data_IF_106349523328
#
_entry.id   IF_106349523328
#
_cell.length_a   1.000
_cell.length_b   1.000
_cell.length_c   1.000
_cell.angle_alpha   90.00
_cell.angle_beta   90.00
_cell.angle_gamma   90.00
#
_symmetry.space_group_name_H-M   'P 1'
#
loop_
_entity.id
_entity.type
_entity.pdbx_description
1 polymer ?
#
# COMPACT_ATOMS: atom_id res chain seq x y z
N UNK A 1 -18.39 -55.42 -23.03
CA UNK A 1 -17.80 -54.20 -22.88
C UNK A 1 -18.56 -53.13 -23.05
N UNK A 2 -19.19 -52.24 -22.15
CA UNK A 2 -20.63 -51.28 -22.10
C UNK A 2 -20.06 -50.34 -23.14
N UNK A 3 -21.05 -50.03 -24.63
CA UNK A 3 -20.39 -48.79 -25.24
C UNK A 3 -20.82 -47.48 -24.79
N UNK A 4 -21.76 -47.45 -23.82
CA UNK A 4 -21.12 -45.91 -22.51
C UNK A 4 -20.61 -45.61 -22.33
N UNK A 5 -19.11 -46.28 -22.27
CA UNK A 5 -18.18 -45.79 -21.46
C UNK A 5 -17.49 -45.09 -22.29
N UNK A 6 -17.30 -45.20 -23.55
CA UNK A 6 -16.00 -44.63 -24.41
C UNK A 6 -16.90 -42.97 -24.69
N UNK A 7 -17.87 -42.44 -24.90
CA UNK A 7 -17.85 -40.99 -24.44
C UNK A 7 -17.36 -39.97 -23.71
N UNK A 8 -17.74 -40.95 -22.34
CA UNK A 8 -17.40 -40.49 -21.16
C UNK A 8 -15.85 -40.16 -21.14
N UNK A 9 -14.92 -41.44 -21.30
CA UNK A 9 -13.50 -41.18 -21.31
C UNK A 9 -13.30 -40.10 -22.33
N UNK A 10 -13.78 -39.96 -23.85
CA UNK A 10 -13.64 -38.77 -24.62
C UNK A 10 -13.89 -37.84 -24.13
N UNK A 11 -14.67 -37.28 -23.13
CA UNK A 11 -14.77 -35.90 -23.07
C UNK A 11 -14.14 -35.94 -21.81
N UNK A 12 -13.78 -36.44 -20.96
CA UNK A 12 -12.80 -36.42 -20.19
C UNK A 12 -10.99 -36.35 -20.32
N UNK A 13 -10.90 -36.86 -21.51
CA UNK A 13 -9.28 -36.48 -22.17
C UNK A 13 -9.66 -35.01 -22.62
N UNK A 14 -10.88 -34.60 -23.71
CA UNK A 14 -10.70 -33.26 -24.12
C UNK A 14 -11.03 -32.38 -23.13
N UNK A 15 -11.55 -32.28 -22.30
CA UNK A 15 -11.45 -31.82 -20.76
C UNK A 15 -10.26 -31.30 -20.13
N UNK A 16 -9.83 -32.69 -20.06
CA UNK A 16 -8.23 -32.32 -19.16
C UNK A 16 -7.39 -31.57 -20.55
N UNK A 17 -7.15 -31.98 -21.94
CA UNK A 17 -6.57 -31.29 -22.74
C UNK A 17 -7.20 -29.64 -22.81
N UNK A 18 -8.09 -29.58 -22.60
CA UNK A 18 -8.55 -27.81 -22.56
C UNK A 18 -7.69 -27.31 -21.43
N UNK A 19 -7.78 -27.83 -20.63
CA UNK A 19 -7.11 -27.44 -18.85
C UNK A 19 -5.32 -27.33 -19.45
N UNK A 20 -5.52 -28.10 -19.60
CA UNK A 20 -3.64 -27.99 -19.92
C UNK A 20 -3.34 -27.00 -20.32
N UNK A 21 -4.04 -26.67 -21.80
CA UNK A 21 -4.03 -25.77 -22.90
C UNK A 21 -3.97 -24.23 -22.20
N UNK A 22 -4.77 -24.47 -21.86
CA UNK A 22 -5.10 -22.87 -20.44
C UNK A 22 -4.04 -22.58 -19.76
N UNK A 23 -3.46 -23.14 -19.35
CA UNK A 23 -2.57 -23.18 -18.40
C UNK A 23 -1.33 -22.87 -18.84
N UNK A 24 -0.90 -23.91 -19.86
CA UNK A 24 0.21 -23.44 -20.70
C UNK A 24 -0.03 -22.10 -20.96
N UNK A 25 -0.99 -21.71 -21.49
CA UNK A 25 -1.41 -19.95 -22.64
C UNK A 25 -0.92 -19.20 -21.40
N UNK A 26 -1.74 -19.10 -20.15
CA UNK A 26 -1.11 -18.70 -18.77
C UNK A 26 0.15 -18.57 -18.41
N UNK A 27 0.94 -19.63 -18.73
CA UNK A 27 2.20 -19.62 -18.62
C UNK A 27 2.72 -18.83 -19.31
N UNK A 28 2.75 -18.88 -20.50
CA UNK A 28 3.43 -18.18 -21.51
C UNK A 28 3.25 -17.07 -21.76
N UNK A 29 1.84 -16.13 -21.53
CA UNK A 29 1.45 -15.34 -20.96
C UNK A 29 2.03 -14.22 -19.61
N UNK A 30 2.72 -15.07 -18.94
CA UNK A 30 2.92 -14.97 -17.30
C UNK A 30 4.75 -14.79 -17.75
N UNK A 31 5.25 -15.42 -18.63
CA UNK A 31 6.88 -15.15 -19.13
C UNK A 31 6.56 -13.84 -20.46
N UNK A 32 5.66 -13.50 -20.85
CA UNK A 32 5.28 -12.23 -21.59
C UNK A 32 5.58 -11.06 -21.00
N UNK A 33 4.76 -11.37 -19.82
CA UNK A 33 4.39 -9.82 -18.99
C UNK A 33 6.11 -10.22 -18.49
N UNK A 34 6.65 -10.91 -17.72
CA UNK A 34 7.94 -10.55 -17.16
C UNK A 34 9.38 -10.38 -18.72
N UNK A 35 8.87 -10.66 -19.45
CA UNK A 35 10.28 -9.96 -20.39
C UNK A 35 9.69 -8.27 -20.78
N UNK A 36 8.23 -8.05 -20.67
CA UNK A 36 8.36 -6.59 -21.35
C UNK A 36 8.27 -5.43 -19.99
N UNK A 37 7.96 -5.98 -18.35
CA UNK A 37 8.42 -5.37 -17.06
C UNK A 37 9.23 -6.57 -16.27
N UNK A 38 10.55 -6.51 -16.97
CA UNK A 38 11.42 -6.88 -16.19
C UNK A 38 11.90 -6.49 -14.72
N UNK A 39 12.29 -6.80 -13.49
CA UNK A 39 12.50 -6.21 -12.50
C UNK A 39 13.78 -4.79 -12.71
N UNK A 40 13.20 -3.76 -11.81
CA UNK A 40 14.28 -2.69 -12.22
C UNK A 40 14.58 -2.92 -10.49
N UNK A 41 15.84 -1.68 -10.34
CA UNK A 41 16.14 -1.78 -9.72
C UNK A 41 17.21 -3.20 -8.52
N UNK A 42 17.10 -3.42 -7.47
CA UNK A 42 17.70 -4.04 -6.45
C UNK A 42 16.74 -5.35 -5.82
N UNK A 43 17.63 -6.38 -5.41
CA UNK A 43 17.26 -7.36 -4.27
C UNK A 43 17.92 -7.69 -3.24
N UNK A 44 17.01 -7.93 -2.07
CA UNK A 44 17.64 -7.73 -0.57
C UNK A 44 17.38 -8.99 -0.35
N UNK A 45 17.83 -10.08 0.44
CA UNK A 45 17.09 -11.30 1.22
C UNK A 45 17.35 -11.11 2.80
N UNK A 46 16.35 -11.26 3.28
CA UNK A 46 15.95 -11.31 4.84
C UNK A 46 15.34 -12.53 5.00
N UNK A 47 16.11 -13.23 6.35
CA UNK A 47 15.70 -14.64 6.63
C UNK A 47 14.85 -15.23 5.01
N UNK A 48 15.65 -15.82 4.31
CA UNK A 48 15.95 -16.40 3.25
C UNK A 48 15.02 -16.37 2.51
N UNK A 49 14.30 -15.06 2.38
CA UNK A 49 13.52 -14.61 1.45
C UNK A 49 13.48 -12.97 0.65
N UNK A 50 13.40 -13.09 -0.49
CA UNK A 50 13.97 -12.38 -1.68
C UNK A 50 12.74 -10.75 -1.43
N UNK A 51 12.95 -9.86 -1.19
CA UNK A 51 12.33 -8.49 -1.55
C UNK A 51 13.20 -7.63 -2.99
N UNK A 52 12.37 -7.48 -3.47
CA UNK A 52 12.32 -6.02 -4.40
C UNK A 52 12.17 -4.62 -4.30
N UNK A 53 13.28 -3.81 -4.82
CA UNK A 53 13.26 -2.27 -3.73
C UNK A 53 13.25 -1.60 -5.63
N UNK A 54 12.97 -0.42 -5.86
CA UNK A 54 12.93 0.67 -6.50
C UNK A 54 14.31 1.61 -5.49
N UNK A 55 15.22 1.86 -5.66
CA UNK A 55 16.05 2.89 -4.81
C UNK A 55 16.70 3.98 -5.55
N UNK A 56 16.39 5.12 -5.16
CA UNK A 56 17.06 6.14 -5.76
C UNK A 56 17.23 7.82 -4.57
N UNK A 57 18.19 8.71 -5.25
CA UNK A 57 18.27 9.64 -4.37
C UNK A 57 18.98 9.44 -2.93
N UNK A 58 19.94 10.27 -2.14
CA UNK A 58 20.43 9.96 -0.95
C UNK A 58 19.93 11.85 0.21
N UNK A 59 19.97 11.13 1.42
CA UNK A 59 19.44 12.63 2.30
C UNK A 59 18.48 11.62 3.62
N UNK A 60 17.54 11.89 3.96
CA UNK A 60 16.86 11.82 4.89
C UNK A 60 16.11 10.64 4.05
N UNK A 61 15.46 9.18 4.79
CA UNK A 61 15.18 8.13 4.08
C UNK A 61 13.48 8.26 4.07
N UNK A 62 13.17 8.15 2.89
CA UNK A 62 11.32 8.23 2.94
C UNK A 62 11.17 6.53 2.25
N UNK A 63 10.21 6.29 2.54
CA UNK A 63 9.92 4.74 2.31
C UNK A 63 8.84 4.33 1.82
N UNK A 64 8.37 4.51 0.53
CA UNK A 64 7.01 4.11 -0.28
C UNK A 64 6.52 3.01 -0.44
N UNK A 65 5.24 2.93 0.10
CA UNK A 65 3.96 1.71 0.15
C UNK A 65 3.38 1.33 -0.38
N UNK A 66 3.35 0.37 -1.91
CA UNK A 66 2.20 0.47 -2.42
C UNK A 66 1.17 -0.21 -2.01
N UNK A 67 -0.40 0.23 -2.84
CA UNK A 67 -1.70 -0.61 -2.02
C UNK A 67 -1.73 -1.62 -3.22
N UNK A 68 -3.22 -2.33 -3.03
CA UNK A 68 -3.33 -3.29 -3.42
C UNK A 68 -3.28 -3.35 -5.10
N UNK A 69 -2.94 -4.61 -5.31
CA UNK A 69 -3.33 -4.62 -7.25
C UNK A 69 -2.30 -4.03 -8.07
N UNK A 70 -1.20 -3.49 -7.21
CA UNK A 70 0.04 -2.89 -7.96
C UNK A 70 1.25 -3.02 -6.51
N UNK A 71 2.51 -2.66 -7.25
CA UNK A 71 3.75 -2.78 -7.05
C UNK A 71 4.18 -1.48 -6.68
N UNK A 72 5.69 -1.70 -6.29
CA UNK A 72 6.75 -0.79 -5.77
C UNK A 72 6.87 0.50 -7.22
N UNK A 73 6.38 0.11 -8.63
CA UNK A 73 6.29 0.56 -9.76
C UNK A 73 5.08 1.73 -9.82
N UNK A 74 4.40 1.58 -9.09
CA UNK A 74 3.64 2.43 -8.96
C UNK A 74 3.47 3.92 -8.50
N UNK A 75 4.83 4.15 -7.91
CA UNK A 75 5.72 5.19 -7.96
C UNK A 75 7.08 5.81 -8.92
N UNK A 76 6.84 4.68 -9.77
CA UNK A 76 7.73 5.48 -10.75
C UNK A 76 7.08 5.12 -12.24
N UNK A 77 7.75 6.07 -13.17
CA UNK A 77 7.67 7.13 -13.13
C UNK A 77 6.93 8.71 -11.81
N UNK A 78 7.77 9.51 -11.21
CA UNK A 78 6.72 10.11 -10.21
C UNK A 78 7.29 10.51 -9.16
N UNK A 79 6.35 10.31 -8.10
CA UNK A 79 6.68 10.55 -6.64
C UNK A 79 8.00 10.07 -6.06
N UNK A 80 8.14 8.75 -6.84
CA UNK A 80 9.41 8.36 -6.17
C UNK A 80 11.02 9.04 -6.83
N UNK A 81 10.80 9.43 -8.26
CA UNK A 81 11.84 10.40 -8.83
C UNK A 81 11.95 11.49 -8.27
N UNK A 82 10.35 12.54 -8.27
CA UNK A 82 10.71 14.01 -7.64
C UNK A 82 11.16 14.12 -5.91
N UNK A 83 11.11 13.13 -5.21
CA UNK A 83 11.47 12.76 -4.10
C UNK A 83 12.89 12.27 -3.74
N UNK A 84 13.25 11.91 -5.01
CA UNK A 84 14.81 11.55 -5.00
C UNK A 84 15.70 12.19 -5.09
N UNK A 85 15.19 13.70 -5.96
CA UNK A 85 15.93 14.95 -5.51
C UNK A 85 16.48 15.22 -4.46
N UNK A 86 16.07 14.99 -3.55
CA UNK A 86 16.18 15.52 -2.59
C UNK A 86 16.38 14.42 -0.56
N UNK A 87 16.10 13.59 -1.20
CA UNK A 87 15.67 12.40 0.12
C UNK A 87 16.47 11.09 -1.13
N UNK A 88 16.99 10.25 0.60
CA UNK A 88 16.65 8.69 -0.37
C UNK A 88 15.66 7.95 -0.03
N UNK A 89 15.18 7.89 -1.14
CA UNK A 89 13.98 7.08 -1.44
C UNK A 89 13.91 6.38 -1.34
N UNK A 90 13.28 4.72 -1.05
CA UNK A 90 13.06 3.78 -1.15
C UNK A 90 11.20 2.68 -1.42
N UNK A 91 11.02 2.10 -2.60
CA UNK A 91 9.89 1.82 -2.62
C UNK A 91 9.75 0.34 -2.87
N UNK A 92 9.38 -0.42 -1.91
CA UNK A 92 9.48 -1.73 -2.01
C UNK A 92 7.86 -2.74 -2.42
N UNK A 93 8.21 -3.51 -3.58
CA UNK A 93 7.60 -4.50 -3.52
C UNK A 93 6.68 -5.16 -2.58
N UNK A 94 5.50 -5.03 -1.92
CA UNK A 94 4.78 -6.05 -0.70
C UNK A 94 5.43 -7.19 -0.57
N UNK A 95 5.63 -8.11 0.82
CA UNK A 95 5.48 -9.45 0.05
C UNK A 95 4.41 -10.18 -0.80
N UNK A 96 5.16 -11.07 -1.67
CA UNK A 96 4.10 -11.94 -2.80
C UNK A 96 3.54 -10.68 -4.03
N UNK A 97 3.67 -9.29 -4.02
CA UNK A 97 3.65 -8.38 -4.78
C UNK A 97 4.68 -8.19 -5.93
N UNK A 98 4.47 -7.35 -6.97
CA UNK A 98 5.47 -7.12 -7.87
C UNK A 98 6.48 -8.42 -7.88
N UNK A 99 7.32 -8.51 -7.50
CA UNK A 99 8.82 -9.27 -7.76
C UNK A 99 9.49 -9.37 -6.29
N UNK A 100 8.80 -9.52 -4.95
CA UNK A 100 8.73 -10.09 -3.91
C UNK A 100 8.66 -10.95 -3.53
N UNK A 101 8.97 -12.32 -2.83
CA UNK A 101 9.12 -13.39 -3.08
C UNK A 101 7.79 -13.20 -1.38
N UNK A 102 6.94 -14.41 -1.16
CA UNK A 102 6.58 -14.70 -0.01
C UNK A 102 6.51 -16.03 0.40
N UNK A 103 6.46 -16.54 1.96
CA UNK A 103 6.66 -17.94 2.06
C UNK A 103 5.40 -18.62 1.91
N UNK A 104 5.36 -20.07 1.30
CA UNK A 104 4.52 -20.68 0.64
C UNK A 104 3.59 -20.51 2.29
N UNK A 105 2.29 -21.37 1.73
CA UNK A 105 1.01 -21.24 2.67
C UNK A 105 1.77 -22.54 3.93
N UNK A 106 1.79 -22.82 4.22
CA UNK A 106 2.15 -23.67 5.98
C UNK A 106 3.28 -23.65 6.54
N UNK A 107 4.29 -22.53 6.37
CA UNK A 107 5.23 -22.29 7.15
C UNK A 107 5.31 -21.91 7.88
N UNK A 108 5.80 -21.85 9.02
CA UNK A 108 5.59 -21.35 10.86
C UNK A 108 5.24 -20.09 10.68
N UNK A 109 4.23 -20.02 11.25
CA UNK A 109 3.57 -18.48 11.21
C UNK A 109 3.42 -17.79 10.23
N UNK A 110 1.98 -18.26 9.43
CA UNK A 110 2.12 -16.83 8.10
C UNK A 110 1.04 -15.53 8.97
N UNK A 111 1.93 -14.53 9.51
CA UNK A 111 1.90 -13.00 9.87
C UNK A 111 1.52 -12.52 8.37
N UNK A 112 1.83 -13.10 7.07
CA UNK A 112 2.16 -12.52 6.09
C UNK A 112 0.42 -11.50 5.09
N UNK A 113 -0.70 -12.28 5.42
CA UNK A 113 -1.63 -10.88 4.91
C UNK A 113 -1.67 -10.14 5.50
N UNK A 114 -1.42 -10.22 7.15
CA UNK A 114 -1.90 -9.18 8.30
C UNK A 114 -0.67 -7.71 7.76
N UNK A 115 -1.45 -6.49 8.38
CA UNK A 115 -1.09 -5.16 7.83
C UNK A 115 0.62 -5.21 8.48
N UNK A 116 0.45 -6.08 10.06
CA UNK A 116 1.30 -6.01 11.13
C UNK A 116 2.54 -7.01 10.94
N UNK A 117 2.04 -8.17 9.66
CA UNK A 117 3.16 -8.74 9.07
C UNK A 117 4.07 -8.56 8.25
N UNK A 118 3.52 -7.73 7.65
CA UNK A 118 4.07 -6.91 6.24
C UNK A 118 5.12 -5.86 7.04
N UNK A 119 4.34 -4.84 8.10
CA UNK A 119 5.20 -3.81 8.51
C UNK A 119 6.46 -4.71 9.50
N UNK A 120 6.45 -5.87 10.04
CA UNK A 120 7.80 -6.65 10.36
C UNK A 120 8.49 -7.04 9.37
N UNK A 121 7.77 -7.26 8.30
CA UNK A 121 9.25 -7.47 7.25
C UNK A 121 10.15 -6.47 6.87
N UNK A 122 8.88 -5.12 6.83
CA UNK A 122 9.26 -4.00 6.11
C UNK A 122 10.48 -3.69 7.12
N UNK A 123 10.18 -3.74 8.71
CA UNK A 123 11.29 -3.46 9.68
C UNK A 123 12.95 -4.16 9.36
N UNK A 124 12.30 -5.64 9.08
CA UNK A 124 13.97 -6.34 9.25
C UNK A 124 14.71 -6.15 8.13
N UNK A 125 14.04 -5.55 6.47
CA UNK A 125 14.40 -5.23 5.18
C UNK A 125 15.16 -3.76 5.63
N UNK A 126 14.30 -2.83 6.75
CA UNK A 126 14.83 -1.84 6.40
C UNK A 126 16.43 -1.67 7.47
N UNK A 127 16.17 -2.19 8.42
CA UNK A 127 17.61 -2.59 9.45
C UNK A 127 18.59 -3.30 8.29
N UNK A 128 18.13 -4.38 7.62
CA UNK A 128 19.10 -4.72 6.85
C UNK A 128 19.89 -4.01 5.47
N UNK A 129 19.21 -3.04 5.39
CA UNK A 129 19.58 -1.93 4.49
C UNK A 129 20.85 -0.71 5.15
N UNK A 130 20.62 -0.55 6.61
CA UNK A 130 20.79 0.04 7.66
C UNK A 130 19.94 1.77 7.36
N UNK A 131 18.80 1.58 7.13
CA UNK A 131 18.06 2.47 7.22
C UNK A 131 17.50 2.71 8.39
N UNK A 132 17.35 3.45 9.11
CA UNK A 132 17.31 4.16 10.36
C UNK A 132 16.13 5.58 10.28
N UNK A 133 14.91 5.34 10.79
CA UNK A 133 13.85 6.28 11.04
C UNK A 133 13.27 7.20 9.67
N UNK A 134 13.24 6.39 8.71
CA UNK A 134 12.54 6.60 7.71
C UNK A 134 11.01 7.30 7.94
N UNK A 135 10.21 8.39 6.73
CA UNK A 135 9.40 8.46 6.75
C UNK A 135 8.75 7.68 6.02
N UNK A 136 7.61 6.69 6.32
CA UNK A 136 7.06 5.87 5.69
C UNK A 136 5.61 6.66 5.12
N UNK A 137 5.51 6.19 3.78
CA UNK A 137 4.55 6.81 2.98
C UNK A 137 4.05 6.02 2.11
N UNK A 138 2.35 5.32 2.70
CA UNK A 138 1.79 4.23 2.68
C UNK A 138 0.47 4.33 1.71
N UNK A 139 0.19 4.23 0.76
CA UNK A 139 -0.90 4.54 -0.51
C UNK A 139 -2.05 3.43 0.07
N UNK A 140 -3.57 3.18 -0.09
CA UNK A 140 -4.22 2.63 -0.03
C UNK A 140 -3.91 1.46 1.08
N UNK A 141 -3.79 0.44 0.42
CA UNK A 141 -3.45 -1.09 1.50
C UNK A 141 -2.33 -0.83 2.28
N UNK A 142 -0.71 -0.34 1.59
CA UNK A 142 0.31 0.48 1.89
C UNK A 142 -0.55 1.13 3.23
N UNK A 143 -1.42 2.17 3.58
CA UNK A 143 -1.23 2.68 4.66
C UNK A 143 -1.93 1.93 5.92
N UNK A 144 -2.57 0.54 5.85
CA UNK A 144 -2.53 0.08 6.38
C UNK A 144 -1.20 -0.12 7.29
N UNK A 145 -0.13 -0.74 6.56
CA UNK A 145 1.37 -1.44 6.82
C UNK A 145 1.87 -0.04 7.55
N UNK A 146 1.58 1.25 7.05
CA UNK A 146 2.36 2.04 7.86
C UNK A 146 1.74 2.11 9.35
N UNK A 147 0.49 2.35 9.44
CA UNK A 147 -0.31 2.39 10.63
C UNK A 147 0.15 1.02 11.78
N UNK A 148 0.25 -0.36 11.33
CA UNK A 148 0.89 -0.80 12.14
C UNK A 148 2.29 -0.96 12.05
N UNK A 149 2.76 -0.13 11.41
CA UNK A 149 4.38 0.07 11.73
C UNK A 149 4.74 1.44 12.95
N UNK A 150 3.78 2.41 13.10
CA UNK A 150 3.60 3.48 13.90
C UNK A 150 3.07 2.74 15.54
N UNK A 151 2.66 1.54 15.14
CA UNK A 151 2.03 0.73 16.67
C UNK A 151 2.66 0.22 17.09
N UNK A 152 3.71 -0.84 15.95
CA UNK A 152 4.26 -2.04 16.90
C UNK A 152 6.18 -1.07 16.84
N UNK A 153 6.44 -0.03 16.16
CA UNK A 153 7.75 0.30 15.85
C UNK A 153 7.69 1.76 16.33
N UNK A 154 7.11 2.32 17.21
CA UNK A 154 7.24 3.55 16.93
C UNK A 154 8.41 5.00 16.97
N UNK A 155 9.49 3.80 17.48
CA UNK A 155 10.88 4.48 17.53
C UNK A 155 12.28 4.23 16.47
N UNK A 156 11.52 3.44 15.95
CA UNK A 156 11.82 3.22 14.30
C UNK A 156 11.71 4.54 13.40
N UNK A 157 10.87 5.19 13.71
CA UNK A 157 10.30 5.93 12.70
C UNK A 157 10.00 7.13 12.66
N UNK A 158 10.24 8.00 11.76
CA UNK A 158 10.45 9.67 11.66
C UNK A 158 8.92 10.01 12.00
N UNK A 159 8.08 9.42 10.72
CA UNK A 159 6.77 9.89 10.93
C UNK A 159 5.98 9.02 9.78
N UNK A 160 5.00 9.17 9.94
CA UNK A 160 3.72 8.51 8.90
C UNK A 160 2.99 9.65 8.06
N UNK A 161 3.04 9.10 6.71
CA UNK A 161 1.96 9.49 5.70
C UNK A 161 1.12 8.51 5.01
N UNK A 162 0.14 8.54 4.94
CA UNK A 162 -1.19 8.09 4.56
C UNK A 162 -1.81 8.97 3.31
N UNK A 163 -1.77 8.37 2.04
CA UNK A 163 -2.15 8.75 1.00
C UNK A 163 -3.46 7.61 0.35
N UNK A 164 -4.61 8.34 0.17
CA UNK A 164 -5.98 7.46 0.10
C UNK A 164 -5.91 6.42 1.28
N UNK A 165 -5.83 6.34 2.48
CA UNK A 165 -5.27 5.27 3.19
C UNK A 165 -6.26 5.02 3.92
N UNK A 166 -6.48 3.23 3.86
CA UNK A 166 -7.35 2.26 4.26
C UNK A 166 -7.06 2.25 5.75
N UNK A 167 -7.90 2.69 7.01
CA UNK A 167 -7.47 2.44 8.60
C UNK A 167 -8.38 1.93 9.18
N UNK A 168 -9.86 1.69 8.85
CA UNK A 168 -11.10 1.22 9.53
C UNK A 168 -11.58 0.25 9.13
N UNK A 169 -12.23 -1.08 9.67
CA UNK A 169 -13.27 -1.60 8.80
C UNK A 169 -14.20 -1.31 8.11
N UNK A 170 -14.84 -2.20 7.15
CA UNK A 170 -15.83 -1.32 6.55
C UNK A 170 -16.95 -2.79 6.27
N UNK A 171 -17.86 -2.07 5.55
CA UNK A 171 -19.36 -2.73 5.46
C UNK A 171 -19.15 -3.22 3.50
N UNK A 172 -19.73 -4.10 3.37
CA UNK A 172 -19.32 -4.98 1.89
C UNK A 172 -18.63 -5.68 1.39
N UNK A 173 -17.07 -5.71 1.93
CA UNK A 173 -16.37 -6.73 1.93
C UNK A 173 -15.72 -7.06 0.42
N UNK A 174 -15.12 -7.48 -0.24
CA UNK A 174 -14.53 -8.12 -1.21
C UNK A 174 -14.90 -8.25 -2.52
N UNK A 175 -14.30 -7.62 -3.87
CA UNK A 175 -15.31 -8.69 -5.00
C UNK A 175 -15.04 -9.80 -4.76
N UNK A 176 -16.52 -10.51 -5.55
CA UNK A 176 -16.27 -12.17 -5.83
C UNK A 176 -14.83 -12.90 -6.36
N UNK A 177 -14.18 -11.94 -7.74
CA UNK A 177 -13.42 -13.11 -8.03
C UNK A 177 -12.41 -12.97 -6.95
N UNK A 178 -11.83 -12.10 -6.13
CA UNK A 178 -10.47 -11.90 -4.60
C UNK A 178 -10.87 -13.48 -3.65
N UNK A 179 -12.29 -13.38 -3.58
CA UNK A 179 -12.89 -14.91 -2.74
C UNK A 179 -12.95 -15.61 -3.35
N UNK A 180 -12.96 -16.15 -4.54
CA UNK A 180 -12.53 -17.23 -6.04
C UNK A 180 -11.51 -17.31 -5.86
N UNK A 181 -10.56 -16.67 -6.09
CA UNK A 181 -9.25 -17.06 -5.91
C UNK A 181 -8.20 -17.52 -4.91
N UNK A 182 -9.20 -16.72 -3.67
CA UNK A 182 -8.66 -17.47 -1.78
C UNK A 182 -8.64 -18.99 -1.83
N UNK A 183 -10.05 -19.61 -2.18
CA UNK A 183 -10.04 -20.80 -2.14
C UNK A 183 -9.03 -22.06 -2.73
N UNK A 184 -9.11 -23.15 -1.98
CA UNK A 184 -8.55 -24.24 -1.96
C UNK A 184 -9.00 -24.95 -3.67
N UNK A 185 -7.66 -25.22 -4.44
CA UNK A 185 -8.10 -26.20 -5.93
C UNK A 185 -8.79 -25.07 -6.66
N UNK A 186 -9.99 -24.44 -6.10
CA UNK A 186 -10.67 -23.60 -6.93
C UNK A 186 -10.36 -22.73 -7.54
N UNK A 187 -9.77 -21.65 -6.58
CA UNK A 187 -8.50 -20.60 -6.80
C UNK A 187 -7.51 -20.69 -7.66
N UNK A 188 -6.78 -22.16 -7.39
CA UNK A 188 -5.70 -22.47 -8.39
C UNK A 188 -6.18 -22.35 -9.80
N UNK A 189 -7.25 -23.62 -9.85
CA UNK A 189 -7.64 -23.56 -11.56
C UNK A 189 -8.08 -22.24 -11.93
N UNK A 190 -8.84 -21.36 -11.22
CA UNK A 190 -9.24 -19.93 -11.52
C UNK A 190 -7.98 -18.88 -12.04
N UNK A 191 -6.76 -18.67 -11.33
CA UNK A 191 -5.94 -17.59 -11.40
C UNK A 191 -5.09 -18.29 -12.43
N UNK A 192 -4.84 -19.75 -12.25
CA UNK A 192 -4.15 -20.26 -13.85
C UNK A 192 -4.85 -20.43 -15.11
N UNK A 193 -6.00 -20.60 -15.11
CA UNK A 193 -6.65 -20.64 -16.42
C UNK A 193 -7.57 -19.26 -17.29
N UNK A 194 -8.27 -18.57 -16.00
CA UNK A 194 -9.18 -17.43 -16.51
C UNK A 194 -9.20 -16.01 -16.07
N UNK A 195 -8.10 -15.90 -15.10
CA UNK A 195 -7.95 -15.00 -14.40
C UNK A 195 -7.56 -13.60 -15.53
N UNK A 196 -5.92 -14.03 -15.91
CA UNK A 196 -5.27 -13.80 -16.97
C UNK A 196 -5.82 -12.86 -18.11
N UNK A 197 -6.59 -13.60 -19.09
CA UNK A 197 -7.19 -13.15 -19.90
C UNK A 197 -8.47 -12.23 -19.87
N UNK A 198 -9.05 -12.68 -18.84
CA UNK A 198 -10.29 -11.89 -17.96
C UNK A 198 -9.74 -10.57 -17.43
N UNK A 199 -8.50 -10.47 -16.32
CA UNK A 199 -8.22 -9.67 -15.72
C UNK A 199 -7.31 -8.77 -17.06
N UNK A 200 -7.02 -9.13 -17.95
CA UNK A 200 -6.53 -8.34 -19.16
C UNK A 200 -7.13 -7.24 -19.66
N UNK A 201 -8.24 -7.99 -19.87
CA UNK A 201 -9.01 -6.74 -20.82
C UNK A 201 -10.26 -5.88 -19.35
N UNK A 202 -10.39 -7.02 -18.17
CA UNK A 202 -11.30 -6.20 -17.03
C UNK A 202 -10.12 -4.81 -16.48
N UNK A 203 -8.82 -4.86 -16.48
CA UNK A 203 -7.84 -3.67 -15.57
C UNK A 203 -8.26 -2.41 -16.47
N UNK A 204 -8.41 -2.15 -17.30
CA UNK A 204 -9.01 -0.81 -17.64
C UNK A 204 -10.09 0.04 -17.15
N UNK A 205 -11.68 -0.80 -16.96
CA UNK A 205 -12.13 -0.31 -16.62
C UNK A 205 -11.84 -0.32 -14.52
N UNK A 206 -11.11 -1.14 -14.48
CA UNK A 206 -10.82 -1.09 -12.85
C UNK A 206 -9.98 0.25 -12.67
N UNK A 207 -9.18 0.70 -13.67
CA UNK A 207 -8.52 1.39 -13.41
C UNK A 207 -9.33 2.63 -13.33
N UNK A 208 -10.10 3.19 -14.19
CA UNK A 208 -11.19 4.32 -14.48
C UNK A 208 -12.15 4.39 -13.01
N UNK A 209 -12.49 3.62 -12.40
CA UNK A 209 -12.80 3.71 -11.27
C UNK A 209 -12.28 3.84 -9.86
N UNK A 210 -10.51 3.33 -9.61
CA UNK A 210 -9.93 3.88 -9.13
C UNK A 210 -9.48 4.99 -9.26
N UNK A 211 -9.05 5.84 -10.26
CA UNK A 211 -9.23 7.07 -10.62
C UNK A 211 -10.11 8.66 -10.37
N UNK A 212 -11.20 7.50 -10.81
CA UNK A 212 -12.50 8.69 -10.59
C UNK A 212 -12.72 9.42 -9.27
N UNK A 213 -12.86 10.77 -9.77
CA UNK A 213 -13.23 11.40 -10.76
C UNK A 213 -12.63 12.09 -11.62
N UNK A 214 -10.98 11.27 -11.21
CA UNK A 214 -9.78 11.96 -12.00
C UNK A 214 -9.71 11.43 -13.19
N UNK A 215 -8.88 11.47 -14.47
CA UNK A 215 -8.39 10.82 -15.57
C UNK A 215 -7.09 9.63 -15.05
N UNK A 216 -7.34 8.52 -15.34
CA UNK A 216 -6.17 7.81 -15.46
C UNK A 216 -5.07 8.34 -16.15
N UNK A 217 -3.73 8.41 -15.90
CA UNK A 217 -2.84 9.02 -16.58
C UNK A 217 -2.33 8.18 -17.71
N UNK A 218 -1.90 8.80 -18.60
CA UNK A 218 -1.35 8.48 -19.95
C UNK A 218 -0.16 6.96 -19.85
N UNK A 219 -0.62 6.15 -20.66
CA UNK A 219 0.49 4.66 -20.16
C UNK A 219 0.73 4.42 -19.21
N UNK A 220 -0.82 4.48 -18.20
CA UNK A 220 -0.42 4.14 -16.55
C UNK A 220 -0.22 2.75 -16.57
N UNK A 221 -1.01 1.73 -17.51
CA UNK A 221 -0.96 0.58 -17.41
C UNK A 221 0.61 -0.10 -17.99
N UNK A 222 1.81 0.42 -18.49
CA UNK A 222 2.89 0.16 -19.16
C UNK A 222 3.54 0.89 -18.57
N UNK A 223 3.51 1.66 -17.67
CA UNK A 223 4.72 2.55 -17.16
C UNK A 223 4.70 1.77 -15.92
N UNK A 224 3.27 1.43 -15.22
CA UNK A 224 3.36 0.98 -13.73
C UNK A 224 3.66 -0.39 -13.62
N UNK A 225 3.40 -1.04 -15.29
CA UNK A 225 3.74 -2.84 -15.41
C UNK A 225 2.58 -3.34 -14.52
N UNK A 226 1.69 -2.67 -14.58
CA UNK A 226 0.17 -3.06 -13.49
C UNK A 226 -0.46 -4.92 -14.22
N UNK A 227 0.33 -4.51 -15.31
CA UNK A 227 0.00 -6.60 -16.18
C UNK A 227 0.68 -7.33 -15.00
N UNK A 228 1.54 -6.91 -13.99
CA UNK A 228 2.51 -8.06 -13.13
C UNK A 228 1.14 -8.24 -12.10
N UNK A 229 0.76 -7.65 -11.61
CA UNK A 229 -0.66 -8.17 -10.60
C UNK A 229 -1.55 -9.28 -10.97
N UNK A 230 -1.52 -9.41 -12.30
CA UNK A 230 -2.42 -10.83 -12.69
C UNK A 230 -1.85 -11.80 -13.14
N UNK A 231 -0.22 -12.15 -12.53
CA UNK A 231 0.52 -13.30 -12.36
C UNK A 231 -0.28 -13.94 -11.40
N UNK A 232 -0.49 -15.25 -11.61
CA UNK A 232 -1.18 -16.17 -10.87
C UNK A 232 -1.18 -16.20 -9.52
N UNK A 233 0.48 -16.43 -8.65
CA UNK A 233 0.81 -15.81 -7.76
C UNK A 233 0.66 -14.93 -6.90
N UNK A 234 0.71 -13.95 -7.55
CA UNK A 234 1.08 -12.51 -7.07
C UNK A 234 -0.09 -12.09 -6.83
N UNK A 235 -1.97 -12.55 -7.75
CA UNK A 235 -3.21 -12.20 -7.48
C UNK A 235 -3.27 -13.24 -6.42
N UNK A 236 -3.38 -13.91 -6.10
CA UNK A 236 -3.72 -14.89 -4.61
C UNK A 236 -3.23 -14.13 -3.74
N UNK A 237 -2.21 -13.44 -3.32
CA UNK A 237 -1.58 -12.93 -2.51
C UNK A 237 -2.19 -11.85 -2.25
N UNK A 238 -2.66 -10.91 -3.35
CA UNK A 238 -3.45 -9.61 -3.25
C UNK A 238 -4.48 -10.15 -2.89
N UNK A 239 -5.43 -11.15 -3.69
CA UNK A 239 -6.68 -11.47 -2.89
C UNK A 239 -6.83 -12.09 -1.21
N UNK A 240 -5.69 -12.50 -0.93
CA UNK A 240 -5.78 -12.78 0.65
C UNK A 240 -5.72 -11.74 1.45
N UNK A 241 -4.92 -10.74 0.67
CA UNK A 241 -4.80 -9.42 1.46
C UNK A 241 -5.80 -8.68 1.77
N UNK A 242 -6.50 -8.46 0.22
CA UNK A 242 -7.93 -8.24 0.71
C UNK A 242 -8.51 -9.17 1.55
N UNK A 243 -9.22 -10.19 1.21
CA UNK A 243 -9.79 -10.88 1.63
C UNK A 243 -10.01 -11.21 3.43
N UNK A 244 -8.76 -10.42 3.85
CA UNK A 244 -8.51 -10.80 5.37
C UNK A 244 -8.40 -9.31 5.86
N UNK A 245 -8.16 -8.28 5.38
CA UNK A 245 -7.57 -6.90 5.53
C UNK A 245 -8.77 -6.46 6.59
N UNK A 246 -9.57 -6.53 6.41
CA UNK A 246 -11.00 -6.19 7.46
C UNK A 246 -11.08 -6.68 8.81
N UNK A 247 -11.11 -8.22 9.31
CA UNK A 247 -10.36 -8.20 10.45
C UNK A 247 -9.29 -8.08 10.76
N UNK A 248 -8.23 -7.81 10.05
CA UNK A 248 -6.90 -6.98 10.78
C UNK A 248 -7.43 -5.88 11.23
N UNK A 249 -8.48 -5.26 10.09
CA UNK A 249 -8.14 -3.47 10.09
C UNK A 249 -9.18 -3.65 12.22
N UNK A 250 -10.30 -4.83 12.29
CA UNK A 250 -11.07 -4.79 13.15
C UNK A 250 -10.29 -4.81 14.61
N UNK A 251 -8.70 -5.85 14.49
CA UNK A 251 -7.68 -5.37 15.75
C UNK A 251 -6.82 -4.40 15.72
N UNK A 252 -6.72 -4.14 14.83
CA UNK A 252 -5.97 -2.67 14.53
C UNK A 252 -6.57 -1.24 15.15
N UNK A 253 -7.53 -0.85 14.69
CA UNK A 253 -8.05 0.17 14.41
C UNK A 253 -8.48 0.42 16.28
N UNK A 254 -8.68 -0.09 17.28
CA UNK A 254 -8.71 0.19 18.54
C UNK A 254 -7.91 0.40 19.15
N UNK A 255 -6.22 0.49 18.67
CA UNK A 255 -4.92 0.99 18.91
C UNK A 255 -4.28 1.76 18.76
N UNK A 256 -5.12 2.39 17.60
CA UNK A 256 -4.69 3.61 17.38
C UNK A 256 -4.71 4.86 17.86
N UNK A 257 -4.93 5.00 19.29
CA UNK A 257 -4.64 6.04 20.66
C UNK A 257 -3.96 6.36 20.57
N UNK A 258 -2.87 4.54 20.50
CA UNK A 258 -1.55 5.21 21.28
C UNK A 258 -0.10 5.36 19.88
N UNK A 259 -0.54 5.39 19.01
CA UNK A 259 -0.25 6.80 17.98
C UNK A 259 0.39 7.75 18.55
N UNK A 260 1.76 8.42 19.13
CA UNK A 260 2.05 9.30 19.47
C UNK A 260 3.31 9.81 18.12
N UNK A 261 3.98 9.36 17.19
CA UNK A 261 4.69 9.45 16.16
C UNK A 261 3.77 10.27 15.31
N UNK A 262 4.14 11.39 14.91
CA UNK A 262 3.79 12.30 13.13
C UNK A 262 3.51 11.80 12.99
N UNK A 263 1.66 11.67 12.16
CA UNK A 263 0.82 11.80 11.14
C UNK A 263 0.52 12.35 10.28
N UNK A 264 0.86 11.80 8.79
CA UNK A 264 0.01 13.21 7.31
C UNK A 264 -1.01 12.10 7.06
N UNK A 265 -2.01 12.64 6.93
CA UNK A 265 -3.73 12.16 6.11
C UNK A 265 -3.38 12.91 4.93
N UNK A 266 -3.46 12.62 3.52
CA UNK A 266 -3.68 13.41 2.69
C UNK A 266 -4.89 12.42 1.58
N UNK A 267 -6.15 13.18 1.40
CA UNK A 267 -6.76 12.18 1.33
C UNK A 267 -7.52 12.63 -0.04
N UNK A 268 -7.94 12.13 -0.72
CA UNK A 268 -9.10 12.91 -1.74
C UNK A 268 -10.85 12.32 -1.37
N UNK A 269 -11.38 13.78 -1.74
CA UNK A 269 -13.02 13.93 -1.67
C UNK A 269 -13.62 13.09 -1.74
N UNK A 270 -13.54 13.35 -3.06
CA UNK A 270 -13.90 11.89 -4.35
C UNK A 270 -13.83 11.02 -3.98
N UNK A 271 -12.98 9.96 -2.99
CA UNK A 271 -12.41 9.07 -3.19
C UNK A 271 -13.73 7.70 -2.88
N UNK A 272 -14.49 7.37 -3.75
CA UNK A 272 -15.59 6.29 -3.98
C UNK A 272 -14.61 4.36 -3.14
N UNK A 273 -13.09 4.37 -3.34
CA UNK A 273 -12.89 3.68 -3.11
C UNK A 273 -12.84 3.59 -2.10
N UNK A 274 -11.78 3.84 -1.05
CA UNK A 274 -11.34 4.22 0.61
C UNK A 274 -12.11 5.43 1.33
N UNK A 275 -13.55 5.61 1.41
CA UNK A 275 -14.45 6.64 1.39
C UNK A 275 -13.91 7.61 2.82
N UNK A 276 -13.58 8.75 2.25
CA UNK A 276 -13.15 9.74 3.36
C UNK A 276 -13.35 9.61 4.67
N UNK A 277 -15.15 9.43 4.96
CA UNK A 277 -16.27 9.05 6.49
C UNK A 277 -15.68 8.11 6.51
N UNK A 278 -15.30 6.96 6.64
CA UNK A 278 -14.99 5.82 6.99
C UNK A 278 -13.45 6.15 7.18
N UNK A 279 -12.71 6.57 7.15
CA UNK A 279 -11.67 6.05 6.64
C UNK A 279 -10.09 7.43 7.76
N UNK A 280 -10.04 8.62 7.22
CA UNK A 280 -9.11 9.45 7.47
C UNK A 280 -10.31 10.09 8.75
N UNK A 281 -11.31 10.44 8.77
CA UNK A 281 -12.23 10.66 9.44
C UNK A 281 -12.23 10.49 10.92
N UNK A 282 -12.61 8.97 10.95
CA UNK A 282 -12.32 8.42 12.01
C UNK A 282 -11.35 8.09 12.93
N UNK A 283 -10.04 8.43 12.03
CA UNK A 283 -8.75 8.06 12.11
C UNK A 283 -8.49 9.59 12.93
N UNK A 284 -8.23 10.69 12.47
CA UNK A 284 -8.12 11.56 12.80
C UNK A 284 -8.70 11.69 14.65
N UNK A 285 -10.14 11.53 14.80
CA UNK A 285 -11.02 11.16 16.02
C UNK A 285 -10.18 10.52 17.20
N UNK A 286 -9.29 9.22 16.83
CA UNK A 286 -8.74 8.39 17.26
C UNK A 286 -6.89 9.02 17.75
N UNK A 287 -6.48 9.63 16.60
CA UNK A 287 -4.99 10.36 16.38
C UNK A 287 -5.04 11.73 16.64
N UNK A 288 -5.50 12.53 17.65
CA UNK A 288 -6.06 14.34 17.61
C UNK A 288 -4.88 15.08 16.69
N UNK A 289 -3.81 14.79 16.91
CA UNK A 289 -2.26 15.20 16.76
C UNK A 289 -1.66 15.09 15.44
N UNK A 290 -2.31 13.94 14.87
CA UNK A 290 -2.54 13.92 13.24
C UNK A 290 -2.65 15.21 12.24
N UNK A 291 -2.45 15.25 11.39
CA UNK A 291 -2.56 16.36 10.02
C UNK A 291 -3.82 16.03 8.73
N UNK A 292 -4.68 16.59 8.96
CA UNK A 292 -5.67 15.45 8.05
C UNK A 292 -5.63 16.62 6.93
N UNK A 293 -4.95 16.55 5.67
CA UNK A 293 -5.56 17.59 4.28
C UNK A 293 -6.58 16.41 3.10
N UNK A 294 -7.78 17.26 3.23
CA UNK A 294 -8.52 17.09 2.19
C UNK A 294 -8.12 17.57 1.03
N UNK A 295 -8.36 16.80 -0.07
CA UNK A 295 -8.27 17.26 -1.20
C UNK A 295 -8.91 17.20 -2.55
N UNK A 296 -10.05 18.73 -2.50
CA UNK A 296 -11.28 18.58 -2.76
C UNK A 296 -10.91 18.38 -4.71
N UNK A 297 -12.14 17.35 -4.87
CA UNK A 297 -12.02 16.86 -6.27
C UNK A 297 -11.47 15.56 -6.91
N UNK A 298 -10.70 15.49 -5.82
CA UNK A 298 -9.66 14.46 -5.99
C UNK A 298 -10.15 12.76 -5.76
N UNK A 299 -9.81 11.66 -6.27
CA UNK A 299 -10.11 10.56 -5.73
C UNK A 299 -9.18 9.58 -5.16
N UNK A 300 -8.94 8.06 -5.49
CA UNK A 300 -8.31 7.28 -4.47
C UNK A 300 -6.63 7.03 -4.55
N UNK A 301 -6.59 8.01 -5.92
CA UNK A 301 -4.82 8.42 -6.54
C UNK A 301 -4.28 9.69 -6.04
N UNK A 302 -4.46 10.49 -5.31
CA UNK A 302 -3.64 11.76 -5.07
C UNK A 302 -2.50 11.91 -5.59
N UNK A 303 -1.58 10.80 -5.09
CA UNK A 303 -0.02 11.20 -5.87
C UNK A 303 -0.32 11.35 -7.16
N UNK A 304 -1.02 10.72 -8.22
CA UNK A 304 -1.37 11.09 -9.52
C UNK A 304 -2.34 12.20 -9.86
N UNK A 305 -2.88 12.42 -9.30
CA UNK A 305 -4.40 13.69 -9.08
C UNK A 305 -3.71 14.67 -9.17
N UNK A 306 -3.24 15.19 -8.01
CA UNK A 306 -2.38 16.00 -7.61
C UNK A 306 -0.90 15.95 -6.67
N UNK A 307 -0.07 15.75 -8.25
CA UNK A 307 1.14 15.22 -7.61
C UNK A 307 2.14 16.48 -7.17
N UNK A 308 2.00 17.41 -7.76
CA UNK A 308 2.93 19.00 -6.94
C UNK A 308 2.70 19.03 -5.48
N UNK A 309 1.27 18.93 -4.74
CA UNK A 309 0.58 19.29 -3.92
C UNK A 309 0.86 18.29 -3.08
N UNK A 310 1.03 17.19 -3.69
CA UNK A 310 1.42 15.64 -2.48
C UNK A 310 2.94 15.65 -2.38
N UNK A 311 3.47 16.02 -3.07
CA UNK A 311 5.09 16.38 -3.22
C UNK A 311 5.34 17.18 -2.07
N UNK A 312 4.44 18.34 -2.45
CA UNK A 312 5.11 19.79 -1.54
C UNK A 312 4.16 19.66 0.57
N UNK A 313 3.41 18.28 0.44
CA UNK A 313 2.64 18.03 1.80
C UNK A 313 3.79 17.41 2.32
N UNK A 314 4.69 16.30 1.78
CA UNK A 314 5.51 15.17 2.42
C UNK A 314 6.49 16.15 2.78
N UNK A 315 6.88 16.79 1.49
CA UNK A 315 8.39 17.55 1.89
C UNK A 315 8.33 18.33 2.99
N UNK A 316 7.03 19.25 3.16
CA UNK A 316 7.01 19.80 4.24
C UNK A 316 6.86 19.26 5.68
N UNK A 317 6.28 18.10 5.70
CA UNK A 317 5.92 17.25 6.65
C UNK A 317 7.13 16.66 6.87
N UNK A 318 8.19 15.85 5.82
CA UNK A 318 9.48 16.04 6.32
C UNK A 318 10.58 16.78 6.94
N UNK A 319 10.44 18.15 6.52
CA UNK A 319 11.19 19.17 7.46
C UNK A 319 10.97 18.90 9.31
N UNK A 320 9.90 18.66 8.65
CA UNK A 320 8.75 19.15 10.76
C UNK A 320 9.18 18.24 11.35
N UNK A 321 9.36 16.80 10.69
CA UNK A 321 9.76 15.58 11.80
C UNK A 321 11.24 15.64 12.04
N UNK A 322 12.15 15.97 11.05
CA UNK A 322 13.44 16.22 11.29
C UNK A 322 14.05 17.18 12.20
N UNK A 323 12.78 18.32 12.52
CA UNK A 323 13.55 19.23 13.51
C UNK A 323 11.90 19.65 14.02
N UNK A 324 11.68 18.84 14.96
CA UNK A 324 10.93 19.11 16.00
C UNK A 324 11.24 20.36 16.56
N UNK A 325 9.73 21.25 16.32
CA UNK A 325 9.71 22.65 17.07
C UNK A 325 9.68 22.27 18.30
N UNK A 326 10.49 22.56 19.21
CA UNK A 326 10.46 22.96 20.75
C UNK A 326 9.85 23.22 21.11
N UNK A 327 8.56 23.01 21.59
CA UNK A 327 7.35 23.05 22.07
C UNK A 327 7.85 24.91 23.02
N UNK A 328 7.73 25.21 22.25
CA UNK A 328 7.56 26.89 22.89
C UNK A 328 6.88 27.18 24.02
N UNK A 329 7.07 26.37 25.09
CA UNK A 329 6.16 26.86 26.02
C UNK A 329 6.08 28.36 26.89
N UNK A 330 6.17 29.05 25.72
CA UNK A 330 6.05 30.45 26.18
C UNK A 330 4.48 31.02 26.14
N UNK A 331 3.69 30.47 26.87
CA UNK A 331 2.33 31.06 27.07
C UNK A 331 2.48 32.47 27.36
N UNK A 332 1.67 33.31 26.97
CA UNK A 332 1.72 35.07 27.23
C UNK A 332 2.18 35.38 28.72
N UNK A 333 3.05 36.17 28.57
CA UNK A 333 3.47 36.55 30.38
C UNK A 333 2.40 37.46 30.32
N UNK A 334 1.64 37.16 31.50
CA UNK A 334 1.05 38.75 31.88
C UNK A 334 1.65 39.22 32.20
N UNK A 335 1.14 40.78 31.98
CA UNK A 335 1.81 41.86 32.39
C UNK A 335 1.53 42.02 33.95
N UNK A 336 2.71 42.72 34.23
CA UNK A 336 2.93 41.90 35.60
C UNK A 336 2.80 44.38 36.03
N UNK A 337 1.67 44.16 36.59
CA UNK A 337 0.98 45.24 37.20
C UNK A 337 2.11 45.98 38.34
N UNK A 338 2.41 46.96 37.10
CA UNK A 338 3.32 48.21 37.72
C UNK A 338 2.54 48.99 39.15
N UNK A 339 2.68 48.50 40.36
CA UNK A 339 3.06 49.83 41.32
C UNK A 339 3.44 50.93 41.19
N UNK A 340 2.97 51.94 41.00
CA UNK A 340 3.75 53.47 41.10
C UNK A 340 3.19 53.72 43.06
N UNK A 341 4.75 54.29 43.06
CA UNK A 341 4.43 54.80 44.36
C UNK A 341 3.72 56.08 44.58
N UNK A 342 2.74 56.23 45.85
CA UNK A 342 1.54 57.30 46.16
C UNK A 342 2.86 58.07 46.65
N UNK A 343 3.01 59.49 46.26
CA UNK A 343 3.39 60.65 46.22
C UNK A 343 2.83 61.59 47.38
N UNK A 344 2.97 61.82 48.85
CA UNK A 344 2.41 62.59 49.67
C UNK A 344 2.08 63.94 48.91
N UNK A 345 1.08 64.72 49.29
CA UNK A 345 0.65 65.85 49.24
C UNK A 345 0.56 66.90 50.37
N UNK A 346 0.77 68.12 50.28
CA UNK A 346 1.32 68.83 51.45
C UNK A 346 -0.23 69.12 52.63
#
# INVERSE_FOLDING_TARGET
>A
MSPRRRPLTTALIISLALLLTAVAVTQLWVRYIERVYPPQGRFITVDNQRFHLLEQGQGQPIVLIHGASTSARDYHPGLLQTLSRTHHVIAMDRPGHGYSDRHPRGAHKPTWPSPAGQAAALRKVLHGLAIHRPILVGHSWGAAVTLAYLLDYPDDIAGGVLLGGVSHPWEGGVAGYNRIAGLPVLGDLFVNTVLLPFGWFAQPAGLRRVFSPNRVPDHYLDNTGLRLSLRPQVFRHNAEDLSKLNAFLATQAPRYAQIKTPLLLIHGTEDTVVPAANHPERLIKAVPQAHYVPLPGIGHAPHYAAPETVLQLILAFGRQVRHPIADSGAGPKRPTASTQPRSPLP
#
